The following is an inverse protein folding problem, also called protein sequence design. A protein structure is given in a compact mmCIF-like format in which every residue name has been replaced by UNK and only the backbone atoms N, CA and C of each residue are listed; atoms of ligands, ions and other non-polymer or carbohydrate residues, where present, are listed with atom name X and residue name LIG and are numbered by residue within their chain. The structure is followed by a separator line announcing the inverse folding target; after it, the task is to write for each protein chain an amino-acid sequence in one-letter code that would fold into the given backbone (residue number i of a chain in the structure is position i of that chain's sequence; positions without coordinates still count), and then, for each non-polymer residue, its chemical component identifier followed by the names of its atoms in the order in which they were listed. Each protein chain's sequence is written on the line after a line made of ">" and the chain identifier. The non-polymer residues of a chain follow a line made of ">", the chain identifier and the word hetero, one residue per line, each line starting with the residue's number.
data_IF_751495080891
#
_entry.id   IF_751495080891
#
_cell.length_a   1.000
_cell.length_b   1.000
_cell.length_c   1.000
_cell.angle_alpha   90.00
_cell.angle_beta   90.00
_cell.angle_gamma   90.00
#
_symmetry.space_group_name_H-M   'P 1'
#
loop_
_entity.id
_entity.type
_entity.pdbx_description
1 polymer ?
#
# COMPACT_ATOMS: atom_id res chain seq x y z
N UNK A 1 -21.65 35.15 11.40
CA UNK A 1 -21.47 33.81 10.27
C UNK A 1 -20.13 34.14 9.24
N UNK A 2 -19.10 35.11 8.91
CA UNK A 2 -18.38 34.59 7.99
C UNK A 2 -17.02 33.78 8.58
N UNK A 3 -17.20 33.93 10.13
CA UNK A 3 -15.55 33.58 11.01
C UNK A 3 -16.07 31.52 11.01
N UNK A 4 -17.56 30.96 11.21
CA UNK A 4 -17.85 30.13 10.90
C UNK A 4 -17.44 29.10 9.20
N UNK A 5 -17.45 29.91 8.63
CA UNK A 5 -17.05 29.28 7.24
C UNK A 5 -16.23 29.41 6.80
N UNK A 6 -14.83 30.18 7.63
CA UNK A 6 -13.27 29.78 7.59
C UNK A 6 -12.70 28.94 8.49
N UNK A 7 -13.51 28.88 9.39
CA UNK A 7 -13.29 27.01 10.50
C UNK A 7 -13.34 25.91 9.29
N UNK A 8 -14.21 25.75 9.05
CA UNK A 8 -14.83 24.96 7.79
C UNK A 8 -13.95 24.71 7.05
N UNK A 9 -13.61 25.63 6.23
CA UNK A 9 -12.70 25.40 5.11
C UNK A 9 -11.28 25.27 5.96
N UNK A 10 -10.75 25.83 7.01
CA UNK A 10 -9.39 25.15 7.32
C UNK A 10 -9.38 23.65 7.56
N UNK A 11 -10.54 22.96 8.81
CA UNK A 11 -10.74 21.86 9.03
C UNK A 11 -10.84 21.18 7.72
N UNK A 12 -11.25 21.17 6.89
CA UNK A 12 -11.17 20.32 5.48
C UNK A 12 -10.18 20.26 4.88
N UNK A 13 -9.27 21.21 4.42
CA UNK A 13 -7.69 21.59 4.59
C UNK A 13 -7.07 20.51 5.21
N UNK A 14 -6.81 20.79 6.43
CA UNK A 14 -6.08 20.23 7.65
C UNK A 14 -6.46 18.50 7.64
N UNK A 15 -7.31 18.02 7.03
CA UNK A 15 -7.88 16.37 6.65
C UNK A 15 -7.13 15.92 5.99
N UNK A 16 -7.25 16.96 4.75
CA UNK A 16 -7.00 16.52 3.77
C UNK A 16 -5.00 16.32 3.55
N UNK A 17 -4.24 16.82 4.64
CA UNK A 17 -2.59 16.96 4.67
C UNK A 17 -2.78 15.62 5.60
N UNK A 18 -3.36 15.39 6.36
CA UNK A 18 -3.22 14.37 7.41
C UNK A 18 -3.03 13.13 6.91
N UNK A 19 -3.86 12.96 5.76
CA UNK A 19 -3.80 11.81 4.62
C UNK A 19 -2.12 11.35 3.93
N UNK A 20 -1.00 11.58 4.80
CA UNK A 20 -0.04 10.82 4.79
C UNK A 20 -0.05 9.67 3.91
N UNK A 21 0.33 8.79 2.97
CA UNK A 21 -0.08 7.75 2.37
C UNK A 21 1.64 7.30 3.03
N UNK A 22 1.09 6.43 3.72
CA UNK A 22 1.87 5.41 4.48
C UNK A 22 2.69 4.87 3.73
N UNK A 23 3.77 5.10 3.47
CA UNK A 23 4.66 4.35 2.11
C UNK A 23 4.79 3.00 2.96
N UNK A 24 4.29 2.05 2.33
CA UNK A 24 4.12 0.48 2.88
C UNK A 24 5.54 0.12 2.07
N UNK A 25 6.24 0.29 2.63
CA UNK A 25 7.81 -0.76 2.05
C UNK A 25 6.58 -2.42 1.97
N UNK A 26 6.71 -2.99 0.67
CA UNK A 26 6.61 -4.16 0.31
C UNK A 26 7.25 -5.16 0.97
N UNK A 27 7.23 -6.19 1.43
CA UNK A 27 8.19 -7.13 1.86
C UNK A 27 9.13 -7.75 1.03
N UNK A 28 10.32 -8.17 1.18
CA UNK A 28 11.18 -8.60 -0.01
C UNK A 28 10.69 -9.82 -0.24
N UNK A 29 9.68 -10.63 0.05
CA UNK A 29 9.02 -11.99 -0.93
C UNK A 29 8.34 -11.29 -1.69
N UNK A 30 7.15 -9.88 -1.39
CA UNK A 30 6.22 -9.39 -2.30
C UNK A 30 6.48 -8.41 -3.48
N UNK A 31 8.04 -8.03 -3.04
CA UNK A 31 8.65 -7.33 -3.84
C UNK A 31 9.56 -8.41 -5.43
N UNK A 32 9.80 -9.49 -4.88
CA UNK A 32 10.08 -10.79 -5.64
C UNK A 32 9.10 -11.15 -6.63
N UNK A 33 7.86 -11.46 -6.15
CA UNK A 33 6.73 -11.80 -6.77
C UNK A 33 6.12 -10.83 -7.34
N UNK A 34 6.00 -9.01 -7.47
CA UNK A 34 5.70 -8.43 -8.28
C UNK A 34 6.51 -8.32 -9.48
N UNK A 35 8.18 -8.67 -8.94
CA UNK A 35 9.12 -8.52 -10.16
C UNK A 35 9.19 -9.62 -11.27
N UNK A 36 8.37 -11.12 -10.60
CA UNK A 36 8.54 -11.86 -11.48
C UNK A 36 7.29 -12.00 -12.19
N UNK A 37 6.36 -11.01 -12.50
CA UNK A 37 5.15 -11.40 -12.81
C UNK A 37 4.85 -11.51 -14.29
N UNK A 38 5.75 -10.61 -14.76
CA UNK A 38 6.40 -10.54 -16.38
C UNK A 38 6.98 -11.93 -16.74
N UNK A 39 7.85 -12.18 -16.30
CA UNK A 39 8.72 -13.51 -16.23
C UNK A 39 7.95 -15.38 -16.99
N UNK A 40 8.67 -15.81 -17.90
CA UNK A 40 7.79 -16.91 -18.53
C UNK A 40 7.95 -17.69 -17.52
N UNK A 41 7.75 -18.16 -16.19
CA UNK A 41 7.24 -19.11 -15.37
C UNK A 41 6.31 -19.91 -15.07
N UNK A 42 6.86 -21.43 -14.64
CA UNK A 42 5.74 -22.31 -14.24
C UNK A 42 4.68 -21.82 -13.22
N UNK A 43 3.34 -21.81 -13.21
CA UNK A 43 2.23 -21.33 -12.92
C UNK A 43 2.67 -21.80 -10.92
N UNK A 44 2.52 -23.11 -11.19
CA UNK A 44 3.15 -23.65 -9.41
C UNK A 44 4.27 -22.70 -8.72
N UNK A 45 5.53 -22.25 -9.59
CA UNK A 45 6.60 -21.56 -9.05
C UNK A 45 5.82 -20.32 -9.06
N UNK A 46 4.85 -19.33 -9.49
CA UNK A 46 4.22 -18.24 -9.02
C UNK A 46 3.82 -18.55 -8.06
N UNK A 47 3.10 -19.56 -7.91
CA UNK A 47 1.77 -19.68 -6.73
C UNK A 47 2.58 -19.79 -5.21
N UNK A 48 3.74 -20.37 -5.12
CA UNK A 48 5.05 -20.58 -4.33
C UNK A 48 5.04 -18.88 -4.09
N UNK A 49 5.51 -18.21 -5.03
CA UNK A 49 5.88 -16.55 -4.80
C UNK A 49 5.07 -16.00 -4.03
N UNK A 50 3.29 -16.48 -4.83
CA UNK A 50 2.74 -15.13 -4.38
C UNK A 50 2.37 -15.90 -2.79
N UNK A 51 2.66 -16.98 -2.25
CA UNK A 51 1.94 -17.72 -0.90
C UNK A 51 2.97 -16.89 -0.17
N UNK A 52 4.35 -16.93 -0.30
CA UNK A 52 5.37 -16.64 0.17
C UNK A 52 5.54 -14.78 0.86
N UNK A 53 4.95 -14.53 -0.40
CA UNK A 53 4.38 -12.64 0.31
C UNK A 53 3.40 -12.80 0.79
N UNK A 54 2.43 -13.26 0.83
CA UNK A 54 1.41 -13.31 1.75
C UNK A 54 1.76 -13.97 3.27
N UNK A 55 2.47 -14.77 3.38
CA UNK A 55 2.60 -15.33 4.52
C UNK A 55 4.11 -14.37 5.36
N UNK A 56 5.44 -13.83 4.34
CA UNK A 56 5.91 -12.52 4.53
C UNK A 56 5.03 -11.49 5.29
N UNK A 57 3.75 -11.18 4.60
CA UNK A 57 2.70 -9.51 5.46
C UNK A 57 2.02 -9.66 6.39
N UNK A 58 1.12 -11.73 6.02
CA UNK A 58 1.61 -11.84 8.05
C UNK A 58 1.68 -12.25 9.09
N UNK A 59 3.07 -12.20 9.13
CA UNK A 59 4.22 -12.31 10.31
C UNK A 59 4.85 -10.74 10.25
N UNK A 60 4.33 -9.79 9.85
CA UNK A 60 4.74 -8.14 9.83
C UNK A 60 4.08 -7.79 10.77
#
# INVERSE_FOLDING_TARGET
>A
MKVFFLVVIVSVLAACASNKPKIYEPTKECRHYHAMMTAPMDPMAMQRLKQACDDSEKQR
#
